data_IF_668185291426
#
_entry.id   IF_668185291426
#
_cell.length_a   1.000
_cell.length_b   1.000
_cell.length_c   1.000
_cell.angle_alpha   90.00
_cell.angle_beta   90.00
_cell.angle_gamma   90.00
#
_symmetry.space_group_name_H-M   'P 1'
#
loop_
_entity.id
_entity.type
_entity.pdbx_description
1 polymer ?
#
# COMPACT_ATOMS: atom_id res chain seq x y z
N UNK A 1 -11.72 2.27 -24.71
CA UNK A 1 -10.39 1.58 -24.01
C UNK A 1 -10.08 2.52 -22.66
N UNK A 2 -10.04 1.96 -21.45
CA UNK A 2 -9.88 2.50 -20.61
C UNK A 2 -8.54 2.72 -20.06
N UNK A 3 -8.41 3.43 -20.03
CA UNK A 3 -6.47 3.85 -19.93
C UNK A 3 -5.95 3.29 -18.83
N UNK A 4 -5.84 2.51 -18.52
CA UNK A 4 -5.38 1.28 -17.52
C UNK A 4 -4.03 2.02 -17.18
N UNK A 5 -3.66 2.34 -15.77
CA UNK A 5 -2.26 2.10 -15.47
C UNK A 5 -1.39 1.66 -14.48
N UNK A 6 -0.51 0.93 -14.58
CA UNK A 6 -0.13 0.54 -13.21
C UNK A 6 1.62 0.87 -12.82
N UNK A 7 1.54 1.25 -11.32
CA UNK A 7 1.90 1.73 -10.69
C UNK A 7 3.12 0.48 -10.25
N UNK A 8 4.04 0.36 -10.40
CA UNK A 8 4.90 -0.52 -9.67
C UNK A 8 6.07 -0.09 -8.29
N UNK A 9 5.60 0.00 -7.03
CA UNK A 9 6.51 0.44 -6.37
C UNK A 9 7.34 -0.72 -5.21
N UNK A 10 8.22 -0.21 -4.87
CA UNK A 10 8.74 -0.83 -3.87
C UNK A 10 8.26 -0.88 -2.08
N UNK A 11 7.96 -1.71 -1.98
CA UNK A 11 7.39 -1.99 -0.09
C UNK A 11 8.30 -2.46 0.99
N UNK A 12 8.43 -2.63 1.44
CA UNK A 12 9.30 -2.52 2.50
C UNK A 12 8.79 -1.65 3.93
N UNK A 13 10.05 -1.35 4.90
CA UNK A 13 10.03 -0.16 5.95
C UNK A 13 11.26 0.94 5.69
N UNK A 14 12.33 0.52 4.67
CA UNK A 14 13.15 1.52 4.23
C UNK A 14 12.15 3.05 3.89
N UNK A 15 12.94 4.09 4.73
CA UNK A 15 11.78 5.24 4.62
C UNK A 15 11.77 5.80 2.83
N UNK A 16 12.60 5.43 2.20
CA UNK A 16 12.37 5.55 0.73
C UNK A 16 11.32 4.84 0.02
N UNK A 17 11.64 3.51 0.20
CA UNK A 17 10.50 2.35 -0.08
C UNK A 17 8.97 2.97 0.08
N UNK A 18 8.80 3.51 1.57
CA UNK A 18 7.90 3.69 2.36
C UNK A 18 7.06 5.09 1.94
N UNK A 19 7.90 5.84 1.28
CA UNK A 19 7.59 7.46 0.92
C UNK A 19 6.77 7.36 -0.53
N UNK A 20 7.73 6.01 -1.14
CA UNK A 20 6.88 6.12 -2.55
C UNK A 20 5.99 5.16 -2.88
N UNK A 21 5.14 4.42 -1.45
CA UNK A 21 4.10 3.19 -1.05
C UNK A 21 3.27 4.54 -0.54
N UNK A 22 3.52 5.13 0.28
CA UNK A 22 2.55 6.05 0.56
C UNK A 22 2.06 7.47 -0.28
N UNK A 23 2.75 7.62 -0.76
CA UNK A 23 2.47 8.69 -2.22
C UNK A 23 1.31 8.18 -3.41
N UNK A 24 2.00 6.75 -3.88
CA UNK A 24 1.21 5.79 -4.42
C UNK A 24 -0.11 5.83 -4.08
N UNK A 25 -0.37 5.64 -2.56
CA UNK A 25 -1.65 5.04 -1.83
C UNK A 25 -2.48 7.02 -2.29
N UNK A 26 -1.75 7.69 -1.23
CA UNK A 26 -2.55 8.93 -1.42
C UNK A 26 -3.15 9.24 -2.60
N UNK A 27 -2.21 9.01 -3.60
CA UNK A 27 -2.84 8.84 -5.02
C UNK A 27 -4.57 8.34 -5.35
N UNK A 28 -3.94 6.86 -4.80
CA UNK A 28 -5.56 6.38 -4.83
C UNK A 28 -6.65 6.64 -3.78
N UNK A 29 -6.27 7.58 -2.64
CA UNK A 29 -7.45 8.38 -1.95
C UNK A 29 -7.89 9.43 -2.85
N UNK A 30 -6.71 10.03 -3.66
CA UNK A 30 -7.47 11.63 -3.93
C UNK A 30 -8.25 11.17 -5.29
N UNK A 31 -8.01 9.88 -5.80
CA UNK A 31 -8.63 9.26 -7.14
C UNK A 31 -10.06 9.05 -6.72
N UNK A 32 -10.68 8.15 -5.51
CA UNK A 32 -11.06 7.68 -4.70
C UNK A 32 -12.32 8.88 -4.72
N UNK A 33 -11.66 9.94 -4.44
CA UNK A 33 -12.90 11.24 -3.83
C UNK A 33 -13.27 12.00 -5.19
N UNK A 34 -11.98 11.80 -6.12
CA UNK A 34 -12.77 12.58 -7.59
C UNK A 34 -13.67 11.75 -8.30
N UNK A 35 -13.66 10.84 -7.98
CA UNK A 35 -15.09 9.32 -8.60
C UNK A 35 -16.02 9.35 -7.87
N UNK A 36 -16.01 9.90 -6.22
CA UNK A 36 -17.26 10.43 -5.53
C UNK A 36 -17.75 11.54 -5.91
N UNK A 37 -16.77 12.30 -6.16
CA UNK A 37 -17.44 14.17 -6.25
C UNK A 37 -17.85 14.13 -7.78
N UNK A 38 -17.26 13.46 -8.70
CA UNK A 38 -17.92 13.48 -10.55
C UNK A 38 -17.76 11.62 -10.83
N UNK A 39 -19.26 11.23 -10.86
CA UNK A 39 -18.88 9.78 -11.36
C UNK A 39 -19.03 9.65 -12.85
N UNK A 40 -19.43 11.06 -13.68
CA UNK A 40 -19.97 10.74 -14.94
C UNK A 40 -18.51 11.15 -15.68
N UNK A 41 -17.42 11.24 -15.15
CA UNK A 41 -16.02 11.37 -15.70
C UNK A 41 -15.17 11.13 -14.86
N UNK A 42 -14.97 9.79 -14.83
CA UNK A 42 -13.62 8.61 -14.11
C UNK A 42 -12.84 8.99 -14.27
N UNK A 43 -11.99 9.58 -13.68
CA UNK A 43 -10.17 9.61 -13.91
C UNK A 43 -9.76 8.40 -14.38
N UNK A 44 -8.65 8.21 -14.94
CA UNK A 44 -7.68 6.74 -15.87
C UNK A 44 -7.83 5.99 -14.79
N UNK A 45 -8.07 4.75 -14.86
CA UNK A 45 -7.99 3.59 -13.76
C UNK A 45 -6.87 3.22 -13.51
N UNK A 46 -6.06 3.79 -12.12
CA UNK A 46 -4.64 3.09 -11.76
C UNK A 46 -4.89 1.79 -10.91
N UNK A 47 -3.50 0.82 -11.22
CA UNK A 47 -3.69 -0.25 -10.30
C UNK A 47 -2.00 0.59 -9.18
N UNK A 48 -2.20 0.57 -8.54
CA UNK A 48 -0.62 0.17 -7.87
C UNK A 48 -0.41 -1.15 -7.31
N UNK A 49 0.76 -1.10 -7.27
CA UNK A 49 1.25 -2.84 -7.41
C UNK A 49 2.38 -2.67 -6.10
N UNK A 50 2.46 -2.75 -4.78
CA UNK A 50 3.06 -2.76 -4.10
C UNK A 50 3.94 -3.59 -4.13
N UNK A 51 5.23 -4.23 -4.37
CA UNK A 51 6.06 -5.46 -4.40
C UNK A 51 7.24 -5.39 -3.22
N UNK A 52 7.69 -6.67 -2.81
CA UNK A 52 8.94 -7.00 -2.11
C UNK A 52 9.62 -6.36 -2.70
N UNK A 53 10.90 -5.64 -1.81
CA UNK A 53 11.78 -4.31 -2.64
C UNK A 53 12.68 -5.07 -3.73
N UNK A 54 12.71 -6.19 -2.87
CA UNK A 54 13.71 -7.42 -3.70
C UNK A 54 13.83 -8.14 -5.43
N UNK A 55 12.08 -7.76 -5.32
CA UNK A 55 11.09 -8.09 -6.77
C UNK A 55 11.34 -7.06 -7.61
N UNK A 56 11.92 -5.51 -7.00
CA UNK A 56 11.41 -4.50 -7.91
C UNK A 56 12.44 -4.13 -9.00
N UNK A 57 12.65 -4.24 -10.37
CA UNK A 57 13.94 -3.68 -10.85
C UNK A 57 14.27 -2.14 -10.37
N UNK A 58 15.14 -2.16 -10.80
CA UNK A 58 16.14 -0.83 -10.82
C UNK A 58 15.28 -0.08 -11.68
N UNK A 59 14.98 -0.25 -13.16
CA UNK A 59 14.38 0.71 -14.32
C UNK A 59 12.75 1.01 -13.58
N UNK A 60 12.03 0.03 -13.06
CA UNK A 60 10.49 0.52 -12.70
C UNK A 60 10.99 1.95 -11.83
N UNK A 61 11.86 2.08 -10.39
CA UNK A 61 11.77 3.12 -10.28
C UNK A 61 11.87 4.62 -10.93
N UNK A 62 12.02 4.66 -12.19
CA UNK A 62 11.92 5.42 -13.01
C UNK A 62 11.06 5.90 -13.94
N UNK A 63 9.99 4.77 -14.03
CA UNK A 63 9.06 5.38 -14.82
C UNK A 63 7.43 5.06 -14.26
N UNK A 64 7.03 6.01 -13.43
CA UNK A 64 5.71 6.34 -13.61
C UNK A 64 4.41 5.55 -13.70
N UNK A 65 4.70 4.77 -15.04
CA UNK A 65 3.75 3.50 -15.35
C UNK A 65 4.41 2.37 -16.26
N UNK A 66 4.09 1.07 -16.29
CA UNK A 66 4.47 -0.13 -16.34
C UNK A 66 3.09 -0.88 -17.14
N UNK A 67 3.68 -1.58 -18.27
CA UNK A 67 2.34 -2.63 -18.82
C UNK A 67 2.18 -3.53 -17.90
N UNK A 68 0.60 -3.85 -18.06
CA UNK A 68 0.68 -5.67 -17.16
C UNK A 68 1.88 -6.48 -17.46
N UNK A 69 2.23 -6.64 -18.43
CA UNK A 69 3.40 -7.69 -18.67
C UNK A 69 4.51 -7.63 -17.82
N UNK A 70 5.02 -5.89 -18.10
CA UNK A 70 6.47 -5.36 -17.30
C UNK A 70 5.96 -5.61 -15.35
N UNK A 71 4.55 -5.57 -15.26
CA UNK A 71 4.47 -5.38 -13.75
C UNK A 71 4.24 -6.64 -13.02
N UNK A 72 4.19 -7.52 -14.17
CA UNK A 72 3.89 -9.40 -13.56
C UNK A 72 4.39 -10.09 -14.99
N UNK A 73 6.02 -9.89 -15.00
CA UNK A 73 6.28 -11.04 -15.65
C UNK A 73 5.83 -12.49 -15.65
N UNK A 74 6.30 -12.86 -16.83
CA UNK A 74 5.63 -14.90 -16.53
C UNK A 74 6.38 -15.40 -16.35
N UNK A 75 7.77 -14.99 -16.00
CA UNK A 75 8.77 -15.97 -15.51
C UNK A 75 8.66 -15.64 -13.85
N UNK A 76 8.62 -14.46 -13.05
CA UNK A 76 7.90 -14.52 -11.49
C UNK A 76 6.13 -15.21 -10.93
N UNK A 77 5.44 -14.57 -12.55
CA UNK A 77 4.02 -14.80 -12.24
C UNK A 77 2.76 -16.05 -13.78
N UNK A 78 3.46 -17.02 -13.79
CA UNK A 78 3.43 -17.96 -14.37
C UNK A 78 2.00 -18.05 -15.08
N UNK A 79 0.91 -18.36 -13.85
CA UNK A 79 -0.36 -18.54 -13.36
C UNK A 79 -1.25 -16.96 -14.06
N UNK A 80 -0.73 -16.22 -14.31
CA UNK A 80 -0.89 -14.86 -14.62
C UNK A 80 -0.97 -14.97 -16.74
N UNK A 81 -0.05 -15.69 -16.94
CA UNK A 81 1.03 -15.43 -18.43
C UNK A 81 -0.03 -15.57 -19.46
N UNK A 82 -1.40 -16.08 -19.31
CA UNK A 82 -2.34 -16.33 -20.37
C UNK A 82 -3.44 -15.07 -20.41
N UNK A 83 -3.61 -14.92 -18.99
CA UNK A 83 -4.48 -13.16 -18.91
C UNK A 83 -4.09 -12.17 -18.87
N UNK A 84 -2.80 -12.06 -18.63
CA UNK A 84 -1.98 -10.81 -18.35
C UNK A 84 -2.63 -9.26 -19.23
N UNK A 85 -2.72 -9.96 -20.33
CA UNK A 85 -3.39 -9.09 -21.62
C UNK A 85 -4.54 -8.58 -21.66
N UNK A 86 -5.66 -9.10 -20.41
CA UNK A 86 -7.07 -9.26 -20.44
C UNK A 86 -7.19 -8.28 -19.79
N UNK A 87 -8.08 -6.60 -19.92
CA UNK A 87 -7.69 -5.27 -19.16
C UNK A 87 -8.70 -5.89 -18.37
N UNK A 88 -9.99 -7.02 -18.77
CA UNK A 88 -10.69 -7.69 -17.59
C UNK A 88 -10.34 -7.71 -16.01
N UNK A 89 -8.85 -8.37 -16.06
CA UNK A 89 -8.54 -9.04 -15.10
C UNK A 89 -7.96 -8.19 -13.94
N UNK A 90 -8.09 -6.62 -14.08
CA UNK A 90 -7.78 -5.17 -13.15
C UNK A 90 -8.94 -4.62 -13.05
N UNK A 91 -10.14 -5.23 -13.63
CA UNK A 91 -11.49 -5.08 -13.27
C UNK A 91 -11.82 -4.49 -11.80
N UNK A 92 -12.14 -3.45 -11.25
CA UNK A 92 -12.62 -3.49 -9.37
C UNK A 92 -10.84 -3.08 -8.85
N UNK A 93 -9.98 -3.93 -9.36
CA UNK A 93 -8.72 -3.99 -8.81
C UNK A 93 -8.07 -2.56 -8.90
N UNK A 94 -7.41 -1.92 -7.57
CA UNK A 94 -6.72 -0.10 -7.44
C UNK A 94 -5.56 -0.52 -6.76
N UNK A 95 -5.09 -1.61 -5.83
CA UNK A 95 -4.50 -2.16 -5.51
C UNK A 95 -3.71 -4.02 -5.40
N UNK A 96 -2.55 -4.08 -5.74
CA UNK A 96 -2.28 -5.46 -5.89
C UNK A 96 -0.74 -5.79 -5.27
N UNK A 97 -1.05 -6.79 -4.04
CA UNK A 97 -0.16 -6.83 -3.41
C UNK A 97 0.58 -8.65 -2.77
N UNK A 98 1.28 -9.25 -2.59
CA UNK A 98 1.79 -10.25 -2.32
C UNK A 98 1.01 -10.81 -0.90
N UNK A 99 0.37 -12.19 -0.53
CA UNK A 99 -0.08 -12.06 0.55
C UNK A 99 1.21 -13.33 0.54
N UNK A 100 1.24 -13.85 2.00
CA UNK A 100 2.51 -14.78 2.77
C UNK A 100 2.02 -16.04 2.50
N UNK A 101 1.16 -16.95 1.19
CA UNK A 101 0.44 -17.72 1.09
C UNK A 101 0.79 -18.93 1.93
N UNK A 102 -0.14 -19.92 2.82
CA UNK A 102 0.11 -20.86 3.99
C UNK A 102 0.99 -22.26 3.20
N UNK A 103 1.13 -22.22 1.65
CA UNK A 103 1.50 -22.90 1.10
C UNK A 103 3.29 -22.72 1.18
N UNK A 104 3.39 -21.41 1.26
CA UNK A 104 4.55 -21.33 1.27
C UNK A 104 5.28 -20.25 -0.27
N UNK A 105 4.00 -20.24 -0.99
CA UNK A 105 3.97 -19.39 -2.49
C UNK A 105 3.59 -18.26 -2.08
N UNK A 106 3.88 -17.36 -2.56
CA UNK A 106 3.04 -15.99 -2.59
C UNK A 106 1.89 -15.64 -3.84
N UNK A 107 0.91 -15.35 -3.19
CA UNK A 107 -0.70 -15.16 -3.79
C UNK A 107 -0.76 -13.80 -3.99
N UNK A 108 -0.62 -13.45 -5.42
CA UNK A 108 -1.17 -11.68 -5.63
C UNK A 108 -2.88 -11.95 -5.27
N UNK A 109 -3.07 -10.71 -4.16
CA UNK A 109 -4.34 -10.38 -4.16
C UNK A 109 -4.45 -8.78 -4.36
N UNK A 110 -5.75 -8.87 -5.40
CA UNK A 110 -6.41 -7.97 -5.86
C UNK A 110 -7.31 -6.89 -4.61
N UNK A 111 -6.77 -5.81 -4.86
CA UNK A 111 -8.28 -4.68 -3.78
C UNK A 111 -8.47 -3.36 -4.53
N UNK A 112 -9.62 -3.68 -4.11
CA UNK A 112 -10.55 -2.61 -5.08
C UNK A 112 -10.59 -1.01 -3.80
N UNK A 113 -10.32 0.04 -4.29
CA UNK A 113 -9.86 1.45 -3.40
C UNK A 113 -11.08 1.95 -2.63
N UNK A 114 -12.73 1.17 -2.47
CA UNK A 114 -13.49 0.88 -1.99
C UNK A 114 -13.73 0.01 -1.35
N UNK A 115 -12.73 -1.77 -1.07
CA UNK A 115 -12.80 -1.91 0.05
C UNK A 115 -11.81 -1.35 0.76
N UNK A 116 -10.23 -0.79 0.78
CA UNK A 116 -9.69 0.18 1.01
C UNK A 116 -9.97 1.01 1.92
N UNK A 117 -11.29 1.69 1.67
CA UNK A 117 -11.73 3.14 2.30
C UNK A 117 -12.40 2.52 3.43
N UNK A 118 -13.42 1.49 2.88
CA UNK A 118 -14.02 0.98 3.82
C UNK A 118 -13.79 0.18 4.88
N UNK A 119 -12.02 0.14 5.22
CA UNK A 119 -11.40 -0.73 6.21
C UNK A 119 -10.97 0.67 6.99
N UNK A 120 -10.56 1.65 6.14
CA UNK A 120 -10.09 2.77 6.90
C UNK A 120 -11.08 3.41 7.98
N UNK A 121 -12.24 4.04 7.41
CA UNK A 121 -13.42 3.96 7.72
C UNK A 121 -13.90 3.24 9.38
N UNK A 122 -14.26 1.93 9.04
CA UNK A 122 -14.29 0.79 10.43
C UNK A 122 -13.19 1.01 11.14
N UNK A 123 -12.14 1.43 10.83
CA UNK A 123 -11.05 1.18 11.78
C UNK A 123 -11.08 2.84 12.61
N UNK A 124 -11.24 3.74 11.78
CA UNK A 124 -11.80 5.08 12.62
C UNK A 124 -12.63 5.06 13.44
N UNK A 125 -13.48 4.35 12.91
CA UNK A 125 -14.95 4.49 13.77
C UNK A 125 -14.46 3.71 15.20
N UNK A 126 -13.57 2.57 14.92
CA UNK A 126 -13.08 1.23 16.60
C UNK A 126 -12.60 2.47 17.31
N UNK A 127 -11.65 3.02 17.08
CA UNK A 127 -10.21 3.95 16.96
C UNK A 127 -10.86 4.82 18.10
N UNK A 128 -12.01 5.27 17.69
CA UNK A 128 -12.17 7.05 18.27
C UNK A 128 -12.00 8.31 17.11
N UNK A 129 -11.51 7.55 15.95
CA UNK A 129 -10.90 8.80 14.51
C UNK A 129 -10.01 8.29 14.03
N UNK A 130 -9.55 9.43 13.29
CA UNK A 130 -8.01 9.25 12.82
C UNK A 130 -7.18 9.34 13.38
N UNK A 131 -5.91 9.26 13.48
CA UNK A 131 -4.55 9.40 14.22
C UNK A 131 -3.00 9.34 13.67
N UNK A 132 -2.28 9.68 14.05
CA UNK A 132 -1.24 8.97 13.46
C UNK A 132 -0.58 7.99 13.62
N UNK A 133 -0.22 7.20 12.94
CA UNK A 133 0.47 6.02 12.35
C UNK A 133 1.45 5.67 12.87
N UNK A 134 2.25 4.87 13.24
CA UNK A 134 3.79 4.24 13.01
C UNK A 134 3.15 3.09 12.75
N UNK A 135 4.26 2.88 11.52
CA UNK A 135 4.72 1.96 10.52
C UNK A 135 5.53 1.24 10.97
N UNK A 136 5.82 0.07 11.07
CA UNK A 136 6.90 -1.07 11.62
C UNK A 136 6.65 -2.34 11.07
N UNK A 137 6.02 -2.41 9.83
CA UNK A 137 5.31 -3.77 9.07
C UNK A 137 5.57 -2.78 7.91
N UNK A 138 6.03 -4.52 6.42
CA UNK A 138 6.81 -4.29 5.56
C UNK A 138 5.33 -4.13 4.53
N UNK A 139 5.32 -2.76 4.05
CA UNK A 139 4.38 -1.83 3.17
C UNK A 139 4.14 -2.97 2.06
N UNK A 140 4.57 -3.68 1.52
CA UNK A 140 4.38 -4.64 0.60
C UNK A 140 2.95 -6.08 1.18
N UNK A 141 3.26 -5.83 2.29
CA UNK A 141 1.88 -6.95 2.78
C UNK A 141 0.72 -5.97 3.44
N UNK A 142 -0.55 -6.76 3.69
CA UNK A 142 -1.68 -5.69 3.67
C UNK A 142 -1.53 -5.19 4.73
N UNK A 143 -1.16 -5.68 5.96
CA UNK A 143 -0.78 -4.98 7.37
C UNK A 143 -0.08 -3.62 7.68
N UNK A 144 0.90 -3.43 6.64
CA UNK A 144 1.61 -2.24 6.40
C UNK A 144 1.11 -1.59 5.28
N UNK A 145 0.38 -2.25 4.68
CA UNK A 145 -0.21 -1.17 3.43
C UNK A 145 -1.13 -0.49 4.20
N UNK A 146 -2.21 -1.12 4.52
CA UNK A 146 -3.70 -0.55 5.64
C UNK A 146 -2.69 0.50 6.27
N UNK A 147 -1.76 0.37 6.96
CA UNK A 147 -1.41 1.68 8.13
C UNK A 147 -1.02 2.74 6.91
N UNK A 148 -0.37 2.60 5.74
CA UNK A 148 0.38 3.69 5.19
C UNK A 148 -1.41 4.35 4.80
N UNK A 149 -2.11 3.05 3.92
CA UNK A 149 -3.64 3.82 3.79
C UNK A 149 -4.30 4.66 4.25
N UNK A 150 -4.72 4.30 5.87
CA UNK A 150 -5.05 5.49 6.66
C UNK A 150 -4.77 5.97 6.90
N UNK A 151 -3.15 6.62 7.05
CA UNK A 151 -2.57 7.85 6.72
C UNK A 151 -2.53 8.19 5.33
N UNK A 152 -2.69 8.00 4.77
CA UNK A 152 -2.84 8.33 3.27
C UNK A 152 -4.26 9.06 3.34
N UNK A 153 -5.11 8.17 3.54
CA UNK A 153 -6.76 8.71 3.16
C UNK A 153 -6.84 9.92 4.36
N UNK A 154 -5.98 10.64 5.13
CA UNK A 154 -6.45 11.37 6.83
C UNK A 154 -5.34 12.82 6.33
N UNK A 155 -4.04 12.71 5.27
CA UNK A 155 -2.93 13.59 5.41
C UNK A 155 -2.28 13.18 6.45
N UNK A 156 -2.61 12.95 7.15
CA UNK A 156 -1.54 12.90 8.62
C UNK A 156 -0.35 11.67 8.11
N UNK A 157 1.07 12.73 8.33
CA UNK A 157 2.01 11.36 7.84
C UNK A 157 2.69 10.22 8.94
N UNK A 158 2.51 9.26 8.17
CA UNK A 158 3.08 7.82 9.26
C UNK A 158 4.50 8.47 9.83
N UNK A 159 4.78 8.17 11.42
CA UNK A 159 6.33 8.00 12.10
C UNK A 159 6.65 5.82 11.08
N UNK A 160 7.88 6.50 11.01
CA UNK A 160 8.10 5.11 9.90
C UNK A 160 9.59 4.67 11.05
N UNK A 161 9.25 3.08 11.40
CA UNK A 161 10.42 2.71 12.21
C UNK A 161 10.93 1.91 10.74
N UNK A 162 12.58 1.83 10.86
CA UNK A 162 12.90 1.21 9.59
C UNK A 162 13.17 -0.27 10.37
N UNK A 163 12.46 -1.19 9.69
CA UNK A 163 12.76 -2.84 9.95
C UNK A 163 13.72 -3.73 8.94
N UNK A 164 14.58 -2.74 7.96
CA UNK A 164 15.15 -3.87 6.59
C UNK A 164 16.28 -4.46 7.38
N UNK A 165 16.86 -3.99 8.61
CA UNK A 165 17.72 -4.85 9.05
C UNK A 165 17.16 -5.72 10.19
N UNK A 166 16.11 -5.64 10.43
CA UNK A 166 15.36 -6.74 11.56
C UNK A 166 14.68 -5.53 12.45
N UNK A 167 13.30 -6.00 13.27
CA UNK A 167 13.12 -5.13 14.23
C UNK A 167 13.73 -4.60 15.53
N UNK A 168 13.59 -4.06 15.80
CA UNK A 168 14.78 -3.42 17.35
C UNK A 168 13.46 -2.85 18.26
N UNK A 169 13.07 -3.42 19.21
CA UNK A 169 11.78 -2.26 19.80
C UNK A 169 12.56 -1.21 20.51
N UNK A 170 13.78 -0.54 20.30
CA UNK A 170 14.51 0.44 20.75
C UNK A 170 13.90 1.44 20.30
N UNK A 171 13.63 1.28 18.30
CA UNK A 171 13.67 1.64 17.37
C UNK A 171 12.30 2.78 17.35
N UNK A 172 11.71 1.85 17.99
CA UNK A 172 9.84 2.39 18.37
C UNK A 172 9.86 3.81 19.18
N UNK A 173 10.97 3.59 19.98
CA UNK A 173 10.30 5.00 21.16
C UNK A 173 10.65 6.10 20.28
N UNK A 174 11.80 6.81 19.28
CA UNK A 174 11.44 7.99 18.83
C UNK A 174 9.87 8.03 17.78
N UNK A 175 9.67 6.98 17.18
CA UNK A 175 8.30 6.57 16.43
C UNK A 175 7.24 7.51 17.40
N UNK A 176 7.29 6.43 18.59
CA UNK A 176 6.65 6.45 19.65
C UNK A 176 5.93 8.02 19.83
N UNK A 177 7.18 8.98 20.66
CA UNK A 177 7.38 10.20 20.82
C UNK A 177 6.89 11.25 19.99
N UNK A 178 7.45 10.70 18.30
CA UNK A 178 6.60 11.73 17.52
C UNK A 178 5.47 11.39 17.20
N UNK A 179 4.28 10.39 17.14
CA UNK A 179 3.01 9.91 17.04
C UNK A 179 2.36 10.68 18.27
N UNK A 180 2.98 11.21 19.68
CA UNK A 180 2.41 11.35 20.73
C UNK A 180 2.38 12.95 21.07
N UNK A 181 3.06 13.25 20.17
CA UNK A 181 4.31 15.16 19.62
C UNK A 181 2.78 15.74 19.90
N UNK A 182 1.53 15.49 19.37
CA UNK A 182 0.41 16.31 19.24
C UNK A 182 -0.67 15.65 20.37
N UNK A 183 -1.18 16.44 21.50
CA UNK A 183 -1.85 15.37 22.35
C UNK A 183 -3.41 15.53 21.91
N UNK A 184 -3.65 16.29 20.90
CA UNK A 184 -5.10 16.57 20.08
C UNK A 184 -5.04 14.96 18.80
N UNK A 185 -4.06 14.44 18.83
CA UNK A 185 -4.13 13.42 17.47
C UNK A 185 -3.53 12.36 18.19
N UNK A 186 -4.61 11.25 18.58
CA UNK A 186 -4.18 9.90 18.75
C UNK A 186 -3.01 9.36 17.99
N UNK A 187 -2.04 8.68 19.08
CA UNK A 187 -1.10 7.81 18.18
C UNK A 187 -1.15 6.22 18.00
N UNK A 188 -1.36 5.48 17.01
CA UNK A 188 -1.78 4.15 16.46
C UNK A 188 -0.35 3.46 16.15
N UNK A 189 -0.06 2.36 16.70
CA UNK A 189 0.53 1.62 16.38
C UNK A 189 -0.05 -0.24 16.35
N UNK A 190 0.78 -0.60 15.08
CA UNK A 190 0.35 -1.87 14.61
C UNK A 190 1.45 -2.84 14.34
N UNK A 191 1.33 -4.21 15.28
CA UNK A 191 2.68 -4.97 15.44
C UNK A 191 2.15 -6.49 15.16
N UNK A 192 2.73 -7.08 14.69
CA UNK A 192 2.63 -8.60 14.64
C UNK A 192 3.18 -9.40 16.21
N UNK A 193 2.86 -10.47 16.72
CA UNK A 193 2.63 -11.02 17.50
C UNK A 193 4.26 -11.13 17.74
N UNK A 194 4.88 -11.53 16.37
CA UNK A 194 6.58 -12.07 16.90
C UNK A 194 7.36 -10.21 17.10
N UNK A 195 6.71 -9.29 17.35
CA UNK A 195 7.30 -7.89 17.41
C UNK A 195 7.30 -7.69 18.94
N UNK A 196 6.12 -8.60 19.67
CA UNK A 196 5.68 -8.36 21.49
C UNK A 196 6.76 -8.76 22.06
#
# INVERSE_FOLDING_TARGET
>A
MSDLRLLVVPGGTSPASVAMAHASLHKLAELYEERQADPDHPAPHTVVVIRDPELVPPSSLRSAATTPREAFPPELYPELAERIDDPALFDNIDLVLASSGSSGEPRLVGLSIDALMASVKATHSVLGGPGRWILALSSHHIAGAQVLMRAAATEISPQIVDCSHGFNPKDLLPAIAGATSDPSLPGYLSLVPTQL
#
